data_IF_795892417485
#
_entry.id   IF_795892417485
#
_cell.length_a   1.000
_cell.length_b   1.000
_cell.length_c   1.000
_cell.angle_alpha   90.00
_cell.angle_beta   90.00
_cell.angle_gamma   90.00
#
_symmetry.space_group_name_H-M   'P 1'
#
loop_
_entity.id
_entity.type
_entity.pdbx_description
1 polymer ?
#
# COMPACT_ATOMS: atom_id res chain seq x y z
N UNK A 1 26.52 11.06 -41.91
CA UNK A 1 25.28 9.89 -42.35
C UNK A 1 24.71 9.52 -40.84
N UNK A 2 23.91 10.11 -40.87
CA UNK A 2 22.40 9.19 -40.80
C UNK A 2 21.88 8.26 -39.58
N UNK A 3 21.43 8.27 -38.61
CA UNK A 3 19.75 9.24 -38.68
C UNK A 3 19.53 9.09 -37.17
N UNK A 4 19.00 10.45 -36.61
CA UNK A 4 17.83 10.49 -35.84
C UNK A 4 16.11 9.83 -36.01
N UNK A 5 15.79 9.04 -35.29
CA UNK A 5 14.43 9.10 -35.01
C UNK A 5 13.57 9.45 -33.90
N UNK A 6 12.99 10.70 -33.68
CA UNK A 6 12.07 10.78 -32.74
C UNK A 6 10.93 10.72 -32.96
N UNK A 7 9.81 9.84 -32.23
CA UNK A 7 8.35 9.95 -32.43
C UNK A 7 7.88 10.45 -31.19
N UNK A 8 7.41 12.00 -31.43
CA UNK A 8 5.92 12.85 -31.28
C UNK A 8 4.81 11.91 -31.78
N UNK A 9 4.01 12.51 -30.24
CA UNK A 9 2.51 11.61 -30.81
C UNK A 9 1.26 12.98 -30.53
N UNK A 10 0.61 13.54 -31.45
CA UNK A 10 -0.08 14.46 -31.49
C UNK A 10 -1.32 14.47 -30.61
N UNK A 11 -2.17 15.10 -30.08
CA UNK A 11 -3.28 15.23 -29.32
C UNK A 11 -4.31 15.27 -30.72
N UNK A 12 -5.39 14.57 -30.86
CA UNK A 12 -6.30 15.26 -31.71
C UNK A 12 -7.70 15.29 -30.99
N UNK A 13 -8.56 16.14 -30.71
CA UNK A 13 -10.23 16.35 -30.43
C UNK A 13 -10.78 16.11 -31.51
N UNK A 14 -12.13 15.70 -31.67
CA UNK A 14 -13.21 15.89 -32.75
C UNK A 14 -14.44 15.23 -32.02
N UNK A 15 -15.18 16.12 -32.11
CA UNK A 15 -16.78 16.28 -31.48
C UNK A 15 -17.44 15.83 -32.83
N UNK A 16 -18.73 14.90 -32.61
CA UNK A 16 -19.41 14.03 -33.70
C UNK A 16 -20.70 14.67 -33.26
N UNK A 17 -21.51 15.35 -33.48
CA UNK A 17 -22.85 15.61 -33.52
C UNK A 17 -24.14 14.46 -33.19
N UNK A 18 -24.93 14.91 -32.53
CA UNK A 18 -26.04 13.38 -32.49
C UNK A 18 -26.93 14.22 -33.58
N UNK A 19 -27.23 13.05 -34.23
CA UNK A 19 -28.31 12.73 -35.59
C UNK A 19 -29.17 11.91 -34.96
N UNK A 20 -30.52 12.40 -34.37
CA UNK A 20 -31.97 11.87 -34.52
C UNK A 20 -32.29 10.94 -35.53
N UNK A 21 -32.63 9.92 -35.69
CA UNK A 21 -33.42 8.92 -36.76
C UNK A 21 -34.37 8.74 -36.29
N UNK A 22 -35.49 8.65 -36.82
CA UNK A 22 -37.20 8.49 -36.35
C UNK A 22 -37.07 7.02 -37.20
N UNK A 23 -37.62 6.12 -36.73
CA UNK A 23 -38.11 4.78 -36.73
C UNK A 23 -39.59 4.76 -36.59
N UNK A 24 -40.08 4.19 -37.71
CA UNK A 24 -41.69 4.15 -37.46
C UNK A 24 -41.77 2.92 -36.95
N UNK A 25 -43.28 2.73 -36.83
CA UNK A 25 -43.89 1.64 -35.41
C UNK A 25 -44.38 0.58 -36.30
N UNK A 26 -43.85 -0.51 -35.77
CA UNK A 26 -44.17 -2.34 -36.14
C UNK A 26 -45.01 -2.64 -34.55
N UNK A 27 -46.43 -2.27 -34.49
CA UNK A 27 -47.00 -3.36 -33.56
C UNK A 27 -46.94 -5.18 -33.70
N UNK A 28 -46.40 -6.05 -33.25
CA UNK A 28 -46.49 -7.12 -32.60
C UNK A 28 -47.43 -7.90 -31.42
N UNK A 29 -48.02 -8.17 -31.51
CA UNK A 29 -48.59 -8.55 -30.78
C UNK A 29 -48.43 -9.34 -29.06
N UNK A 30 -49.25 -8.95 -27.67
CA UNK A 30 -48.88 -9.64 -26.49
C UNK A 30 -48.93 -10.87 -26.70
N UNK A 31 -47.59 -11.42 -26.18
CA UNK A 31 -47.57 -12.36 -25.15
C UNK A 31 -47.44 -12.42 -23.69
N UNK A 32 -47.85 -12.04 -22.65
CA UNK A 32 -48.00 -11.70 -21.21
C UNK A 32 -47.29 -13.06 -20.74
N UNK A 33 -46.25 -13.35 -21.10
CA UNK A 33 -45.19 -14.23 -19.91
C UNK A 33 -44.90 -13.62 -18.75
N UNK A 34 -45.93 -13.54 -17.66
CA UNK A 34 -45.95 -13.47 -16.35
C UNK A 34 -44.31 -13.76 -15.96
N UNK A 35 -43.58 -12.90 -16.28
CA UNK A 35 -42.40 -12.87 -15.16
C UNK A 35 -42.40 -12.87 -13.95
N UNK A 36 -42.91 -13.67 -13.02
CA UNK A 36 -42.66 -13.53 -11.71
C UNK A 36 -41.40 -13.24 -11.16
N UNK A 37 -41.79 -11.82 -10.54
CA UNK A 37 -40.74 -11.24 -9.88
C UNK A 37 -40.44 -11.76 -8.89
N UNK A 38 -39.10 -12.34 -8.83
CA UNK A 38 -38.42 -12.75 -7.44
C UNK A 38 -37.71 -12.10 -7.42
N UNK A 39 -38.06 -10.46 -6.81
CA UNK A 39 -37.59 -9.67 -5.49
C UNK A 39 -37.68 -10.31 -4.53
N UNK A 40 -37.13 -11.80 -4.28
CA UNK A 40 -36.10 -12.22 -2.73
C UNK A 40 -35.32 -10.88 -2.66
N UNK A 41 -34.83 -10.62 -1.34
CA UNK A 41 -33.47 -10.12 -0.98
C UNK A 41 -32.56 -11.13 -1.87
N UNK A 42 -31.87 -11.04 -2.05
CA UNK A 42 -30.71 -11.36 -2.73
C UNK A 42 -29.46 -11.68 -1.40
N UNK A 43 -30.02 -12.68 -0.94
CA UNK A 43 -28.57 -12.99 0.52
C UNK A 43 -27.25 -13.02 -0.21
N UNK A 44 -26.78 -12.33 0.54
CA UNK A 44 -25.49 -11.83 0.12
C UNK A 44 -23.93 -13.17 -0.18
N UNK A 45 -23.99 -13.79 -1.16
CA UNK A 45 -23.33 -15.19 -1.32
C UNK A 45 -22.38 -15.56 -0.04
N UNK A 46 -22.18 -16.58 0.47
CA UNK A 46 -21.39 -16.98 1.85
C UNK A 46 -20.24 -16.72 1.48
N UNK A 47 -19.49 -16.09 2.16
CA UNK A 47 -18.28 -16.02 1.75
C UNK A 47 -17.44 -17.43 2.48
N UNK A 48 -16.29 -17.36 1.16
CA UNK A 48 -16.01 -19.34 0.85
C UNK A 48 -14.92 -18.72 1.74
N UNK A 49 -14.50 -20.39 2.58
CA UNK A 49 -13.57 -21.02 3.14
C UNK A 49 -12.40 -21.31 2.55
N UNK A 50 -11.30 -21.02 3.35
CA UNK A 50 -9.82 -21.33 2.50
C UNK A 50 -9.60 -22.47 2.69
N UNK A 51 -8.73 -23.56 1.81
CA UNK A 51 -9.19 -24.73 2.09
C UNK A 51 -7.56 -25.10 1.61
N UNK A 52 -6.31 -24.94 2.94
CA UNK A 52 -5.03 -25.01 2.71
C UNK A 52 -4.48 -26.76 2.41
N UNK A 53 -3.46 -27.36 1.61
CA UNK A 53 -3.19 -28.23 1.29
C UNK A 53 -2.85 -28.92 2.56
N UNK A 54 -3.42 -30.14 2.85
CA UNK A 54 -3.43 -30.53 4.20
C UNK A 54 -3.84 -30.41 5.32
N UNK A 55 -4.63 -28.93 5.27
CA UNK A 55 -5.51 -28.53 6.72
C UNK A 55 -6.24 -28.26 6.85
N UNK A 56 -7.43 -27.75 7.68
CA UNK A 56 -8.40 -28.08 8.04
C UNK A 56 -8.99 -26.41 7.49
N UNK A 57 -10.13 -26.72 6.69
CA UNK A 57 -10.55 -25.64 6.04
C UNK A 57 -11.00 -24.22 7.28
N UNK A 58 -10.74 -22.74 6.82
CA UNK A 58 -11.15 -21.88 7.34
C UNK A 58 -11.37 -20.62 6.76
N UNK A 59 -12.43 -19.53 7.97
CA UNK A 59 -12.84 -18.22 6.96
C UNK A 59 -11.61 -17.84 7.26
N UNK A 60 -11.39 -16.80 6.54
CA UNK A 60 -9.81 -16.01 7.05
C UNK A 60 -10.39 -14.61 7.52
N UNK A 61 -9.62 -13.99 8.79
CA UNK A 61 -9.90 -12.68 8.66
C UNK A 61 -9.59 -11.31 7.77
N UNK A 62 -11.15 -10.87 7.74
CA UNK A 62 -10.89 -9.54 6.66
C UNK A 62 -10.44 -8.40 7.66
N UNK A 63 -9.54 -7.61 6.83
CA UNK A 63 -8.47 -6.51 7.28
C UNK A 63 -7.12 -6.35 7.62
N UNK A 64 -6.44 -5.84 7.99
CA UNK A 64 -5.35 -5.39 7.91
C UNK A 64 -4.38 -6.56 8.59
N UNK A 65 -3.46 -6.86 7.69
CA UNK A 65 -2.45 -7.80 8.07
C UNK A 65 -1.14 -7.29 8.06
N UNK A 66 -0.49 -7.23 9.75
CA UNK A 66 1.17 -6.97 9.36
C UNK A 66 2.07 -8.06 10.13
N UNK A 67 3.18 -7.89 9.96
CA UNK A 67 4.54 -8.07 10.74
C UNK A 67 5.51 -7.88 10.32
N UNK A 68 6.86 -8.66 10.88
CA UNK A 68 8.00 -7.74 10.70
C UNK A 68 9.22 -9.02 10.48
N UNK A 69 9.82 -9.41 9.36
CA UNK A 69 10.95 -10.36 9.24
C UNK A 69 12.16 -9.43 9.41
N UNK A 70 13.35 -9.75 10.35
CA UNK A 70 14.65 -9.14 10.63
C UNK A 70 14.28 -7.79 11.05
N UNK A 71 13.56 -6.86 11.15
CA UNK A 71 13.47 -5.23 11.41
C UNK A 71 13.13 -4.76 10.07
N UNK A 72 12.82 -5.38 9.14
CA UNK A 72 11.47 -4.77 7.95
C UNK A 72 10.44 -5.55 7.66
N UNK A 73 9.39 -4.41 8.07
CA UNK A 73 7.77 -4.82 8.33
C UNK A 73 7.13 -4.92 6.98
N UNK A 74 5.98 -5.60 7.06
CA UNK A 74 4.96 -6.06 5.70
C UNK A 74 3.93 -5.95 6.34
N UNK A 75 2.83 -5.53 5.66
CA UNK A 75 1.15 -5.07 5.88
C UNK A 75 0.62 -5.00 4.35
N UNK A 76 -0.56 -5.75 4.20
CA UNK A 76 -1.63 -5.72 3.32
C UNK A 76 -3.09 -5.58 4.17
N UNK A 77 -3.95 -4.97 3.12
CA UNK A 77 -5.26 -5.59 3.53
C UNK A 77 -6.24 -6.61 2.85
N UNK A 78 -6.61 -7.65 3.56
CA UNK A 78 -7.63 -8.53 3.09
C UNK A 78 -8.99 -8.20 2.87
N UNK A 79 -9.35 -8.09 1.79
CA UNK A 79 -11.13 -7.82 1.42
C UNK A 79 -11.54 -9.46 0.90
N UNK A 80 -12.84 -9.12 0.56
CA UNK A 80 -13.92 -10.24 0.42
C UNK A 80 -14.42 -9.40 -0.90
N UNK A 81 -14.59 -9.52 -2.28
CA UNK A 81 -15.47 -9.62 -3.04
C UNK A 81 -16.31 -10.39 -3.69
N UNK A 82 -17.36 -9.69 -3.05
CA UNK A 82 -18.86 -10.81 -3.52
C UNK A 82 -19.23 -11.24 -4.95
N UNK A 83 -18.77 -9.81 -5.91
CA UNK A 83 -19.01 -10.68 -7.26
C UNK A 83 -18.66 -11.36 -7.73
N UNK A 84 -17.28 -11.82 -7.21
CA UNK A 84 -15.86 -13.27 -7.87
C UNK A 84 -16.38 -14.00 -6.47
N UNK A 85 -16.98 -14.09 -5.30
CA UNK A 85 -17.24 -14.50 -4.40
C UNK A 85 -15.72 -14.99 -4.05
N UNK A 86 -14.74 -14.23 -3.89
CA UNK A 86 -12.88 -14.37 -4.06
C UNK A 86 -12.58 -13.56 -2.62
N UNK A 87 -11.55 -13.24 -2.11
CA UNK A 87 -10.58 -12.31 -1.55
C UNK A 87 -9.42 -12.60 -2.16
N UNK A 88 -10.02 -10.73 -1.79
CA UNK A 88 -8.19 -9.79 -2.72
C UNK A 88 -7.50 -9.59 -1.39
N UNK A 89 -6.21 -9.14 -2.56
CA UNK A 89 -5.22 -7.94 -1.25
C UNK A 89 -5.51 -6.54 -2.13
N UNK A 90 -5.29 -6.07 -0.88
CA UNK A 90 -4.69 -4.31 -1.30
C UNK A 90 -4.19 -3.91 -0.37
N UNK A 91 -3.50 -2.54 -1.18
CA UNK A 91 -2.40 -1.53 -0.35
C UNK A 91 -1.07 -2.52 0.32
N UNK A 92 -0.90 -3.68 -0.61
CA UNK A 92 0.35 -4.57 0.33
C UNK A 92 1.93 -3.82 0.04
N UNK A 93 2.43 -3.43 1.02
CA UNK A 93 3.92 -2.78 1.67
C UNK A 93 4.10 -3.66 1.64
N UNK A 94 5.54 -3.81 1.68
CA UNK A 94 6.86 -4.46 2.25
C UNK A 94 8.28 -3.61 2.16
N UNK A 95 8.76 -3.45 3.21
CA UNK A 95 10.03 -3.06 2.91
C UNK A 95 10.78 -4.26 2.84
N UNK A 96 12.25 -4.05 2.08
CA UNK A 96 13.39 -5.04 2.01
C UNK A 96 14.49 -4.71 1.84
N UNK A 97 15.26 -4.76 2.54
CA UNK A 97 17.58 -4.35 2.09
C UNK A 97 17.28 -3.98 0.88
N UNK A 98 18.11 -2.50 0.92
CA UNK A 98 18.14 -1.97 -0.58
C UNK A 98 19.72 -2.01 -0.53
N UNK A 99 20.66 -2.23 0.34
CA UNK A 99 22.22 -2.56 0.22
C UNK A 99 22.88 -3.45 1.17
N UNK A 100 24.30 -3.11 1.28
CA UNK A 100 25.22 -3.55 1.95
C UNK A 100 25.96 -3.42 2.99
N UNK A 101 25.98 -3.53 4.58
CA UNK A 101 25.66 -4.69 5.32
C UNK A 101 23.89 -4.58 4.99
N UNK A 102 23.20 -5.35 5.62
CA UNK A 102 21.55 -5.91 5.30
C UNK A 102 21.50 -5.04 6.71
N UNK A 103 20.75 -3.50 6.73
CA UNK A 103 20.07 -2.95 7.82
C UNK A 103 18.78 -2.52 7.16
N UNK A 104 18.19 -2.40 9.05
CA UNK A 104 16.24 -1.98 8.47
C UNK A 104 16.28 -0.85 8.24
N UNK A 105 17.67 0.11 8.26
CA UNK A 105 17.89 1.37 8.38
C UNK A 105 17.63 1.87 6.18
N UNK A 106 18.19 1.15 5.81
CA UNK A 106 18.89 1.34 4.65
C UNK A 106 17.66 0.12 3.65
N UNK A 107 16.77 0.39 3.51
CA UNK A 107 15.44 -0.77 2.64
C UNK A 107 15.09 0.13 1.51
N UNK A 108 14.67 -0.44 0.54
CA UNK A 108 13.72 0.09 -0.56
C UNK A 108 12.08 -0.69 -0.34
N UNK A 109 11.58 0.49 -0.53
CA UNK A 109 9.73 0.15 -0.37
C UNK A 109 8.96 -1.24 -1.85
N UNK A 110 8.65 -2.31 -1.93
CA UNK A 110 7.90 -2.85 -2.44
C UNK A 110 6.25 -2.73 -2.36
N UNK A 111 5.72 -1.78 -3.40
CA UNK A 111 4.66 -2.07 -3.74
C UNK A 111 4.17 -3.05 -4.58
N UNK A 112 2.71 -3.82 -4.18
CA UNK A 112 2.35 -4.79 -4.91
C UNK A 112 0.76 -4.17 -4.81
N UNK A 113 0.45 -4.24 -6.03
CA UNK A 113 -0.50 -4.28 -6.75
C UNK A 113 -1.43 -2.99 -6.26
N UNK A 114 -0.62 -1.74 -6.83
CA UNK A 114 -1.27 -0.16 -6.31
C UNK A 114 -2.29 0.09 -6.95
N UNK A 115 -2.90 -0.43 -8.02
CA UNK A 115 -4.04 -0.15 -9.37
C UNK A 115 -4.59 -1.20 -9.02
N UNK A 116 -4.38 -2.39 -9.26
CA UNK A 116 -5.02 -3.82 -9.03
C UNK A 116 -5.60 -4.79 -8.13
N UNK A 117 -6.63 -5.28 -7.63
CA UNK A 117 -6.39 -6.29 -6.95
C UNK A 117 -6.52 -7.57 -7.32
N UNK A 118 -5.52 -8.54 -6.42
CA UNK A 118 -5.36 -9.46 -6.51
C UNK A 118 -5.97 -10.57 -5.78
N UNK A 119 -6.76 -11.50 -6.30
CA UNK A 119 -7.29 -12.25 -6.27
C UNK A 119 -6.54 -13.51 -5.31
N UNK A 120 -6.56 -14.09 -3.83
CA UNK A 120 -6.66 -14.90 -3.09
C UNK A 120 -6.58 -16.30 -3.78
N UNK A 121 -5.66 -17.02 -4.17
CA UNK A 121 -5.68 -18.38 -4.41
C UNK A 121 -6.95 -19.55 -3.51
N UNK A 122 -8.04 -19.99 -3.62
CA UNK A 122 -8.79 -20.80 -2.95
C UNK A 122 -7.98 -22.00 -2.05
N UNK A 123 -7.01 -22.54 -2.27
CA UNK A 123 -6.41 -23.00 -1.35
C UNK A 123 -5.34 -22.08 -0.24
N UNK A 124 -5.58 -21.02 -0.13
CA UNK A 124 -4.87 -19.87 0.52
C UNK A 124 -3.45 -19.21 0.31
N UNK A 125 -3.04 -19.90 -1.35
CA UNK A 125 -1.76 -19.45 -1.69
C UNK A 125 -1.89 -17.81 -2.33
N UNK A 126 -1.17 -17.34 -2.08
CA UNK A 126 -1.20 -15.27 -2.47
C UNK A 126 -1.10 -15.04 -4.15
N UNK A 127 -0.50 -16.65 -4.82
CA UNK A 127 -0.51 -16.59 -6.14
C UNK A 127 0.00 -15.59 -6.95
N UNK A 128 1.48 -14.61 -6.05
CA UNK A 128 2.03 -13.73 -6.54
C UNK A 128 3.65 -13.84 -6.43
N UNK A 129 3.72 -15.26 -7.25
CA UNK A 129 4.98 -15.45 -7.56
C UNK A 129 5.62 -14.87 -8.83
N UNK A 130 4.75 -14.27 -9.70
CA UNK A 130 5.19 -13.02 -10.67
C UNK A 130 6.08 -11.96 -10.53
N UNK A 131 5.57 -11.71 -8.67
CA UNK A 131 5.94 -10.55 -8.11
C UNK A 131 7.09 -10.81 -7.35
N UNK A 132 7.43 -12.36 -7.31
CA UNK A 132 8.65 -12.82 -6.55
C UNK A 132 8.30 -12.74 -5.46
N UNK A 133 6.72 -13.22 -4.86
CA UNK A 133 6.81 -13.28 -3.42
C UNK A 133 5.63 -14.67 -3.32
N UNK A 134 6.29 -15.03 -2.65
CA UNK A 134 5.64 -16.56 -1.97
C UNK A 134 4.62 -16.93 -0.85
N UNK A 135 4.76 -17.85 -0.44
CA UNK A 135 3.48 -18.18 0.58
C UNK A 135 1.81 -17.77 0.51
N UNK A 136 1.29 -17.80 1.95
CA UNK A 136 -0.31 -18.19 1.64
C UNK A 136 -0.56 -17.75 3.35
N UNK A 137 -2.10 -17.97 3.40
CA UNK A 137 -2.42 -17.70 4.78
C UNK A 137 -2.43 -19.28 4.87
N UNK A 138 -2.04 -19.42 6.43
CA UNK A 138 -2.02 -20.66 6.74
C UNK A 138 -2.54 -20.93 7.99
N UNK A 139 -3.66 -20.17 8.30
CA UNK A 139 -4.64 -20.36 9.18
C UNK A 139 -5.76 -19.09 9.16
N UNK A 140 -7.16 -18.90 10.16
CA UNK A 140 -7.32 -17.85 10.15
C UNK A 140 -7.40 -16.56 10.64
N UNK A 141 -6.39 -16.68 11.74
CA UNK A 141 -5.48 -15.21 11.80
C UNK A 141 -3.64 -15.05 12.04
N UNK A 142 -3.41 -16.13 10.80
CA UNK A 142 -2.22 -16.94 10.41
C UNK A 142 -1.41 -16.39 8.78
N UNK A 143 -1.00 -16.12 8.51
CA UNK A 143 -0.38 -15.42 6.73
C UNK A 143 1.79 -15.81 7.11
N UNK A 144 2.13 -16.36 5.89
CA UNK A 144 3.07 -16.62 5.61
C UNK A 144 3.48 -15.89 4.33
N UNK A 145 4.15 -14.62 4.27
CA UNK A 145 5.03 -13.90 3.17
C UNK A 145 6.34 -14.17 3.00
N UNK A 146 6.82 -14.46 1.80
CA UNK A 146 8.11 -14.87 1.33
C UNK A 146 8.67 -13.87 0.49
N UNK A 147 9.53 -13.36 0.12
CA UNK A 147 10.17 -12.55 -0.42
C UNK A 147 11.57 -12.87 -0.29
N UNK A 148 12.53 -13.42 -1.53
CA UNK A 148 14.04 -13.21 -1.89
C UNK A 148 14.19 -12.03 -2.58
N UNK A 149 15.53 -11.58 -1.68
CA UNK A 149 16.29 -10.12 -2.39
C UNK A 149 17.67 -10.69 -2.86
N UNK A 150 18.14 -9.67 -3.63
CA UNK A 150 19.70 -9.39 -3.88
C UNK A 150 19.85 -7.70 -4.06
N UNK A 151 20.58 -7.62 -2.89
CA UNK A 151 20.93 -6.57 -2.47
C UNK A 151 22.37 -6.00 -2.96
N UNK A 152 22.77 -4.79 -3.58
CA UNK A 152 23.83 -4.43 -4.11
C UNK A 152 25.03 -5.10 -5.00
N UNK A 153 25.91 -4.32 -5.32
CA UNK A 153 26.80 -4.98 -6.28
C UNK A 153 27.59 -6.19 -5.98
N UNK A 154 27.70 -6.81 -4.70
CA UNK A 154 28.75 -7.53 -3.59
C UNK A 154 28.03 -8.75 -3.08
N UNK A 155 26.94 -9.69 -3.85
CA UNK A 155 26.64 -10.66 -2.79
C UNK A 155 25.64 -10.92 -2.21
N UNK A 156 25.03 -9.23 -1.49
CA UNK A 156 24.13 -9.88 -0.25
C UNK A 156 22.73 -10.64 -1.10
N UNK A 157 22.29 -11.92 -1.10
CA UNK A 157 21.44 -12.48 -1.09
C UNK A 157 20.43 -13.18 -0.21
N UNK A 158 19.46 -13.01 -0.03
CA UNK A 158 18.97 -13.50 1.07
C UNK A 158 17.46 -13.65 1.05
N UNK A 159 16.54 -14.27 2.52
CA UNK A 159 14.98 -14.38 1.67
C UNK A 159 14.31 -13.42 3.31
N UNK A 160 13.36 -13.17 3.19
CA UNK A 160 12.41 -12.42 4.38
C UNK A 160 11.37 -13.54 4.08
N UNK A 161 11.13 -13.94 5.50
CA UNK A 161 9.61 -14.45 5.68
C UNK A 161 9.00 -13.70 6.95
N UNK A 162 8.49 -12.54 6.71
CA UNK A 162 7.10 -12.52 7.50
C UNK A 162 5.91 -13.55 8.16
N UNK A 163 5.76 -13.88 9.17
CA UNK A 163 4.66 -13.84 9.95
C UNK A 163 4.08 -12.90 10.02
N UNK A 164 2.78 -12.99 9.11
CA UNK A 164 1.88 -11.99 9.75
C UNK A 164 0.37 -12.21 9.87
N UNK A 165 0.17 -11.39 10.86
CA UNK A 165 -1.34 -11.61 11.90
C UNK A 165 -2.75 -10.38 11.44
N UNK A 166 -3.41 -10.58 11.96
CA UNK A 166 -4.52 -9.50 11.64
C UNK A 166 -4.31 -8.90 12.62
N UNK A 167 -4.26 -7.18 12.16
CA UNK A 167 -4.05 -6.48 13.07
C UNK A 167 -5.24 -5.32 13.27
N UNK A 168 -5.34 -4.33 14.08
CA UNK A 168 -5.98 -3.58 14.26
C UNK A 168 -5.52 -2.36 13.62
N UNK A 169 -6.10 -1.48 12.08
CA UNK A 169 -5.50 -0.47 11.31
C UNK A 169 -5.97 1.03 12.04
N UNK A 170 -5.16 1.88 12.63
CA UNK A 170 -5.86 3.02 12.59
C UNK A 170 -5.87 3.55 11.27
N UNK A 171 -7.05 4.23 11.09
CA UNK A 171 -7.05 5.04 10.29
C UNK A 171 -6.16 6.36 9.67
N UNK A 172 -5.55 6.12 8.31
CA UNK A 172 -4.27 7.46 7.90
C UNK A 172 -4.97 7.57 6.60
N UNK A 173 -5.43 8.77 6.32
CA UNK A 173 -5.69 8.98 5.09
C UNK A 173 -4.78 9.20 4.07
N UNK A 174 -4.77 8.54 2.65
CA UNK A 174 -4.07 8.84 1.31
C UNK A 174 -4.15 10.49 1.30
N UNK A 175 -2.91 10.63 0.55
CA UNK A 175 -2.97 11.91 0.10
C UNK A 175 -1.47 12.47 0.06
N UNK A 176 -1.42 13.87 -0.14
CA UNK A 176 -0.60 14.97 0.16
C UNK A 176 -0.89 16.17 1.40
N UNK A 177 0.08 15.50 2.46
CA UNK A 177 -0.24 15.80 3.72
C UNK A 177 1.49 17.01 3.66
N UNK A 178 0.59 18.12 3.98
CA UNK A 178 1.47 19.50 4.58
C UNK A 178 2.26 19.39 6.37
N UNK A 179 3.35 19.18 5.77
CA UNK A 179 4.47 18.97 6.94
C UNK A 179 5.08 20.55 7.81
N UNK A 180 4.82 20.67 9.21
CA UNK A 180 5.03 22.14 9.54
C UNK A 180 6.20 21.47 10.49
N UNK A 181 7.63 22.33 10.38
CA UNK A 181 8.08 22.58 11.37
C UNK A 181 8.31 23.79 13.00
N UNK A 182 9.44 23.89 13.65
CA UNK A 182 8.38 24.38 15.08
C UNK A 182 9.25 25.74 14.79
N UNK A 183 10.49 25.76 13.67
CA UNK A 183 10.64 26.91 12.70
C UNK A 183 10.31 27.43 12.11
N UNK A 184 9.08 27.09 11.45
CA UNK A 184 8.01 27.52 11.17
C UNK A 184 8.70 26.97 9.41
N UNK A 185 9.48 26.62 9.24
CA UNK A 185 9.63 25.74 7.84
C UNK A 185 8.46 24.62 7.38
N UNK A 186 7.74 24.70 6.21
CA UNK A 186 7.01 23.77 5.53
C UNK A 186 7.64 23.11 4.76
N UNK A 187 6.79 22.28 4.44
CA UNK A 187 7.16 21.11 3.21
C UNK A 187 6.07 20.00 3.02
N UNK A 188 5.82 19.54 2.00
CA UNK A 188 4.76 18.13 1.42
C UNK A 188 5.59 17.00 1.66
N UNK A 189 4.92 15.68 2.12
CA UNK A 189 4.50 14.19 1.61
C UNK A 189 3.72 13.61 1.36
N UNK A 190 3.90 12.33 1.10
CA UNK A 190 2.84 11.76 1.04
C UNK A 190 2.40 10.27 1.44
N UNK A 191 1.08 10.29 1.85
CA UNK A 191 0.80 9.24 2.28
C UNK A 191 -0.10 8.57 1.23
N UNK A 192 0.57 6.97 1.06
CA UNK A 192 0.06 6.02 0.25
C UNK A 192 -0.74 4.64 0.61
N UNK A 193 -1.08 4.06 0.04
CA UNK A 193 -1.55 2.69 0.34
C UNK A 193 -1.89 1.92 1.40
N UNK A 194 -3.74 3.09 0.99
CA UNK A 194 -4.53 3.22 2.39
C UNK A 194 -3.87 3.38 4.02
N UNK A 195 -2.90 4.33 3.99
CA UNK A 195 -1.78 4.61 4.71
C UNK A 195 -1.25 3.77 5.49
N UNK A 196 -0.64 3.46 4.87
CA UNK A 196 0.72 2.23 5.08
C UNK A 196 2.24 2.71 5.00
N UNK A 197 2.46 3.97 4.04
CA UNK A 197 3.31 4.11 3.75
C UNK A 197 3.56 5.66 3.77
N UNK A 198 4.26 6.74 4.16
CA UNK A 198 4.71 8.07 4.25
C UNK A 198 6.00 8.09 3.25
N UNK A 199 6.12 8.86 1.87
CA UNK A 199 7.17 8.97 1.33
C UNK A 199 7.28 10.48 0.80
N UNK A 200 8.50 10.75 1.33
CA UNK A 200 9.26 12.41 0.91
C UNK A 200 9.28 12.77 1.74
N UNK A 201 9.33 12.36 3.44
CA UNK A 201 9.38 13.21 4.27
C UNK A 201 10.63 13.91 4.38
N UNK A 202 11.05 15.28 4.24
CA UNK A 202 11.44 15.98 4.17
C UNK A 202 12.64 16.29 4.96
N UNK A 203 13.56 16.88 4.96
CA UNK A 203 14.48 16.61 6.57
C UNK A 203 14.84 18.64 6.57
N UNK A 204 14.05 18.73 8.14
CA UNK A 204 14.82 20.32 7.87
C UNK A 204 16.21 20.92 7.45
N UNK A 205 16.05 22.00 6.69
CA UNK A 205 17.40 22.66 6.76
C UNK A 205 18.49 22.84 7.87
N UNK A 206 17.96 22.80 8.92
CA UNK A 206 18.33 23.66 10.14
C UNK A 206 19.50 22.04 10.50
N UNK A 207 18.80 20.87 10.41
CA UNK A 207 19.97 19.93 10.18
C UNK A 207 21.68 19.88 9.91
N UNK A 208 21.60 21.01 8.38
CA UNK A 208 23.08 21.06 8.05
C UNK A 208 23.46 21.75 9.22
N UNK A 209 22.95 22.99 10.12
CA UNK A 209 24.12 23.57 10.93
C UNK A 209 24.39 22.86 12.45
N UNK A 210 24.08 21.74 12.41
CA UNK A 210 24.24 20.78 13.11
C UNK A 210 25.49 19.52 12.79
N UNK A 211 25.78 19.49 11.25
CA UNK A 211 25.95 18.25 10.50
C UNK A 211 25.28 17.21 10.12
N UNK A 212 23.91 17.17 10.35
CA UNK A 212 22.64 16.77 10.19
C UNK A 212 22.78 16.09 9.03
N UNK A 213 22.00 15.19 8.27
CA UNK A 213 21.52 14.82 7.10
C UNK A 213 20.69 15.82 5.88
N UNK A 214 20.83 15.62 4.75
CA UNK A 214 19.87 16.23 3.79
C UNK A 214 19.24 15.57 3.26
N UNK A 215 17.77 15.98 2.86
CA UNK A 215 16.81 15.13 1.76
C UNK A 215 15.88 14.57 2.51
N UNK A 216 15.24 13.64 2.35
CA UNK A 216 14.05 12.91 2.65
C UNK A 216 13.92 11.76 3.24
N UNK A 217 13.10 10.99 3.76
CA UNK A 217 12.83 9.72 4.46
C UNK A 217 11.32 9.27 4.23
N UNK A 218 11.12 7.86 3.75
CA UNK A 218 10.04 7.13 3.59
C UNK A 218 9.87 6.43 4.90
N UNK A 219 8.69 6.11 5.36
CA UNK A 219 8.41 5.56 6.60
C UNK A 219 7.12 4.50 6.55
N UNK A 220 7.67 3.42 7.01
CA UNK A 220 6.45 2.61 7.15
C UNK A 220 5.49 3.36 8.49
N UNK A 221 4.35 3.26 8.18
CA UNK A 221 3.46 3.19 9.08
C UNK A 221 2.87 2.06 9.82
N UNK A 222 2.71 1.99 10.93
CA UNK A 222 2.51 0.24 11.71
C UNK A 222 0.69 0.18 11.49
N UNK A 223 0.09 -0.51 11.72
CA UNK A 223 -1.45 -0.45 11.88
C UNK A 223 -1.36 0.36 13.19
N UNK A 224 -0.87 0.29 14.22
CA UNK A 224 -0.92 1.43 15.20
C UNK A 224 -0.96 2.91 14.89
N UNK A 225 -0.87 3.23 13.85
CA UNK A 225 -0.56 4.76 13.33
C UNK A 225 1.02 4.91 13.49
N UNK A 226 2.07 4.52 14.08
CA UNK A 226 3.03 5.07 14.68
C UNK A 226 4.29 4.52 13.39
N UNK A 227 4.91 5.47 13.02
CA UNK A 227 5.88 5.33 11.92
C UNK A 227 7.41 5.62 12.23
N UNK A 228 8.36 5.43 12.01
CA UNK A 228 9.48 5.18 13.33
C UNK A 228 10.87 4.53 12.18
N UNK A 229 12.36 5.29 12.08
CA UNK A 229 13.47 5.22 11.29
C UNK A 229 14.44 5.50 12.29
N UNK A 230 15.37 5.07 12.37
CA UNK A 230 16.54 5.32 12.98
C UNK A 230 18.12 4.97 12.32
N UNK A 231 18.36 5.65 11.91
CA UNK A 231 19.26 6.15 10.71
C UNK A 231 20.67 6.15 11.89
N UNK A 232 22.08 5.95 11.67
CA UNK A 232 23.28 6.55 12.49
C UNK A 232 23.19 7.78 12.77
N UNK A 233 22.38 8.80 11.78
CA UNK A 233 22.69 10.48 11.54
C UNK A 233 21.07 10.78 11.65
N UNK A 234 20.25 10.11 11.63
CA UNK A 234 18.48 10.93 12.26
C UNK A 234 17.84 9.51 12.05
N UNK A 235 17.27 10.00 13.04
CA UNK A 235 16.13 9.28 13.91
C UNK A 235 15.00 9.56 13.93
N UNK A 236 14.08 9.83 13.06
CA UNK A 236 12.72 10.12 12.87
C UNK A 236 11.20 9.49 13.66
N UNK A 237 10.69 9.76 14.14
CA UNK A 237 9.52 9.11 15.05
C UNK A 237 7.93 10.25 14.58
N UNK A 238 7.24 9.54 14.01
CA UNK A 238 5.58 10.32 13.59
C UNK A 238 4.58 9.35 14.12
N UNK A 239 3.77 9.83 14.91
CA UNK A 239 2.41 9.52 15.25
C UNK A 239 1.20 10.08 14.76
N UNK A 240 0.52 8.91 13.40
CA UNK A 240 -0.26 9.45 12.76
C UNK A 240 -1.72 9.30 12.99
N UNK A 241 -2.88 9.93 12.73
CA UNK A 241 -4.29 10.30 13.09
C UNK A 241 -4.92 10.28 11.47
N UNK A 242 -5.95 9.89 11.57
CA UNK A 242 -7.02 10.04 10.24
C UNK A 242 -6.19 11.16 8.90
N UNK A 243 -6.04 12.33 9.70
CA UNK A 243 -5.52 13.46 8.76
C UNK A 243 -4.57 14.33 9.85
N UNK A 244 -4.13 14.08 10.75
CA UNK A 244 -2.53 14.96 11.33
C UNK A 244 -1.74 13.95 11.84
N UNK A 245 -1.14 14.48 11.86
CA UNK A 245 0.33 13.79 13.16
C UNK A 245 1.32 14.14 13.51
N UNK A 246 2.11 13.76 14.83
CA UNK A 246 2.89 15.24 15.32
C UNK A 246 4.43 13.58 15.61
N UNK A 247 5.47 14.55 15.68
CA UNK A 247 6.62 13.65 15.87
C UNK A 247 7.47 14.79 15.95
N UNK A 248 8.85 13.61 15.59
CA UNK A 248 10.27 14.66 16.30
C UNK A 248 11.32 14.05 15.26
N UNK A 249 12.48 14.56 14.91
CA UNK A 249 13.53 14.64 14.26
C UNK A 249 14.67 14.47 15.03
N UNK A 250 15.58 13.81 15.41
CA UNK A 250 16.67 13.89 16.05
C UNK A 250 17.95 13.36 15.01
N UNK A 251 18.90 13.92 15.83
CA UNK A 251 20.52 13.49 15.41
C UNK A 251 21.00 12.44 16.40
N UNK A 252 20.93 11.20 16.71
CA UNK A 252 21.41 10.79 17.16
C UNK A 252 23.03 10.88 17.61
N UNK A 253 23.74 10.94 18.92
CA UNK A 253 25.09 10.95 19.46
C UNK A 253 25.39 12.54 18.82
N UNK A 254 24.43 13.69 18.17
CA UNK A 254 24.81 15.11 17.61
C UNK A 254 24.29 15.76 19.14
N UNK A 255 24.44 17.41 19.01
CA UNK A 255 24.78 17.77 19.83
C UNK A 255 23.65 18.93 19.09
N UNK A 256 22.94 18.43 18.19
CA UNK A 256 21.25 18.96 17.46
C UNK A 256 20.23 18.72 18.69
N UNK A 257 19.43 20.10 18.45
CA UNK A 257 18.12 20.00 19.22
C UNK A 257 17.58 19.23 18.64
N UNK A 258 16.49 18.68 19.42
CA UNK A 258 15.10 17.80 18.33
C UNK A 258 14.10 18.63 17.92
N UNK A 259 14.06 18.23 17.02
CA UNK A 259 13.32 18.92 15.78
C UNK A 259 11.53 18.56 15.97
N UNK A 260 10.86 19.22 16.61
CA UNK A 260 9.78 18.83 16.75
C UNK A 260 8.43 19.18 15.50
N UNK A 261 7.55 18.49 14.77
CA UNK A 261 6.75 18.67 13.59
C UNK A 261 5.52 18.01 13.34
N UNK A 262 4.74 19.14 12.70
CA UNK A 262 3.26 17.89 12.76
C UNK A 262 2.89 18.56 11.30
N UNK A 263 1.74 17.91 11.24
CA UNK A 263 1.81 16.83 9.91
C UNK A 263 0.00 17.34 9.63
N UNK A 264 -0.53 18.08 8.59
CA UNK A 264 -1.93 18.19 8.31
C UNK A 264 -2.10 17.47 6.85
N UNK A 265 -3.08 16.39 7.29
CA UNK A 265 -3.81 16.25 5.24
C UNK A 265 -4.64 17.82 5.18
N UNK A 266 -4.25 18.58 4.04
CA UNK A 266 -5.44 19.77 3.95
C UNK A 266 -6.60 19.44 3.42
N UNK A 267 -7.63 20.14 3.42
CA UNK A 267 -9.07 20.02 3.20
C UNK A 267 -8.87 20.58 1.12
N UNK A 268 -9.72 19.45 0.99
CA UNK A 268 -9.90 20.14 -0.85
C UNK A 268 -11.49 20.39 -0.48
#
# INVERSE_FOLDING_TARGET
MSGRSAVRRRVIAGAVAAVAVVLPASTAAHQSHALSNVTGPVSPAPKPTITPPGGAPFLPTLGDWEGTANGFPASFQLLYDPHSSSYEFKDMVLLQPNGCPVSSWHYSEGLVSPHRLRTLRHDGTYGLTNAGLGGGLTGPHSALLTHSYNAGSGSCSGALKWKLHPAQRRTVQDGTWKLQFADGESKKFTVLAGGRLATSIGLPSELASCRGPSGAVDLFIAANGQARVSQPDVAVSLKFSATSASGEITVPGGSCPRFTMTASLPKH
#
